data_IF_414629310603
#
_entry.id   IF_414629310603
#
_cell.length_a   1.000
_cell.length_b   1.000
_cell.length_c   1.000
_cell.angle_alpha   90.00
_cell.angle_beta   90.00
_cell.angle_gamma   90.00
#
_symmetry.space_group_name_H-M   'P 1'
#
loop_
_entity.id
_entity.type
_entity.pdbx_description
1 polymer ?
#
# COMPACT_ATOMS: atom_id res chain seq x y z
N UNK A 1 -2.62 12.38 12.79
CA UNK A 1 -3.90 11.58 11.69
C UNK A 1 -3.39 10.32 11.99
N UNK A 2 -4.89 9.87 12.24
CA UNK A 2 -5.10 8.50 12.82
C UNK A 2 -4.90 7.11 11.88
N UNK A 3 -4.30 6.28 12.17
CA UNK A 3 -3.98 4.98 11.21
C UNK A 3 -5.01 4.65 10.51
N UNK A 4 -6.28 4.20 11.31
CA UNK A 4 -7.49 4.21 10.99
C UNK A 4 -8.40 4.67 9.64
N UNK A 5 -7.85 6.70 9.85
CA UNK A 5 -8.49 7.09 8.62
C UNK A 5 -7.38 7.05 7.43
N UNK A 6 -6.68 7.04 7.49
CA UNK A 6 -5.18 6.61 6.52
C UNK A 6 -5.26 5.16 5.89
N UNK A 7 -5.52 4.23 6.55
CA UNK A 7 -6.16 3.11 6.34
C UNK A 7 -7.72 2.77 5.40
N UNK A 8 -8.39 3.07 6.13
CA UNK A 8 -10.00 3.41 5.07
C UNK A 8 -9.68 4.31 3.55
N UNK A 9 -8.66 5.33 3.50
CA UNK A 9 -8.78 5.90 2.92
C UNK A 9 -7.88 5.09 1.45
N UNK A 10 -6.91 4.25 2.12
CA UNK A 10 -6.00 3.66 1.26
C UNK A 10 -6.71 2.39 0.77
N UNK A 11 -7.81 1.44 1.33
CA UNK A 11 -8.51 0.59 1.18
C UNK A 11 -9.61 1.12 0.00
N UNK A 12 -10.00 2.54 0.63
CA UNK A 12 -11.25 2.58 -1.02
C UNK A 12 -10.63 3.53 -2.03
N UNK A 13 -9.46 3.55 -2.09
CA UNK A 13 -8.63 4.06 -3.27
C UNK A 13 -8.04 2.38 -3.87
N UNK A 14 -7.64 1.77 -3.58
CA UNK A 14 -7.13 0.30 -3.97
C UNK A 14 -8.00 -0.24 -4.18
N UNK A 15 -9.40 -0.27 -4.06
CA UNK A 15 -10.71 -0.79 -4.55
C UNK A 15 -10.85 -0.45 -6.26
N UNK A 16 -10.84 1.04 -5.91
CA UNK A 16 -10.65 1.46 -7.40
C UNK A 16 -9.64 1.05 -8.36
N UNK A 17 -8.37 1.88 -7.91
CA UNK A 17 -7.87 1.72 -8.39
C UNK A 17 -7.15 -0.05 -8.91
N UNK A 18 -6.87 -0.77 -8.11
CA UNK A 18 -6.09 -2.21 -8.26
C UNK A 18 -6.69 -3.05 -9.78
N UNK A 19 -8.59 -2.56 -10.08
CA UNK A 19 -9.01 -3.74 -11.15
C UNK A 19 -8.89 -2.95 -12.63
N UNK A 20 -8.48 -0.95 -12.52
CA UNK A 20 -8.08 -0.68 -13.63
C UNK A 20 -6.33 -0.32 -13.83
N UNK A 21 -5.40 -0.64 -13.02
CA UNK A 21 -3.74 -1.07 -13.19
C UNK A 21 -3.56 -2.56 -13.88
N UNK A 22 -4.68 -3.54 -12.78
CA UNK A 22 -4.34 -4.54 -13.39
C UNK A 22 -5.04 -4.70 -14.64
N UNK A 23 -6.36 -4.04 -15.32
CA UNK A 23 -6.52 -3.61 -16.91
C UNK A 23 -5.32 -3.49 -17.78
N UNK A 24 -4.64 -2.48 -17.58
CA UNK A 24 -3.16 -1.52 -17.88
C UNK A 24 -2.14 -2.69 -18.32
N UNK A 25 -2.01 -3.54 -17.45
CA UNK A 25 -1.25 -3.91 -17.42
C UNK A 25 -1.09 -5.43 -18.22
N UNK A 26 -2.17 -5.80 -18.66
CA UNK A 26 -2.92 -6.68 -19.45
C UNK A 26 -2.80 -6.36 -20.84
N UNK A 27 -2.87 -5.05 -20.98
CA UNK A 27 -2.83 -4.53 -22.13
C UNK A 27 -1.69 -4.03 -22.63
N UNK A 28 -0.45 -3.35 -21.88
CA UNK A 28 0.55 -3.39 -22.16
C UNK A 28 1.69 -4.36 -22.15
N UNK A 29 0.84 -5.44 -22.18
CA UNK A 29 1.91 -6.88 -22.75
C UNK A 29 3.43 -6.93 -21.03
N UNK A 30 2.80 -6.00 -20.48
CA UNK A 30 4.19 -5.97 -19.15
C UNK A 30 3.50 -6.89 -18.13
N UNK A 31 2.61 -7.97 -18.20
CA UNK A 31 2.31 -8.79 -17.32
C UNK A 31 3.27 -9.52 -16.65
N UNK A 32 3.80 -9.30 -15.62
CA UNK A 32 4.65 -9.92 -14.78
C UNK A 32 4.02 -11.07 -13.51
N UNK A 33 4.51 -12.23 -13.60
CA UNK A 33 4.40 -13.52 -12.60
C UNK A 33 3.52 -12.39 -11.30
N UNK A 34 2.20 -12.79 -11.49
CA UNK A 34 1.53 -11.87 -9.68
C UNK A 34 2.09 -13.48 -8.74
N UNK A 35 2.69 -13.06 -7.77
CA UNK A 35 2.85 -14.22 -6.78
C UNK A 35 1.99 -12.81 -5.46
N UNK A 36 0.81 -13.87 -4.51
CA UNK A 36 0.16 -13.40 -4.04
C UNK A 36 1.50 -12.92 -2.50
N UNK A 37 1.93 -11.38 -2.07
CA UNK A 37 2.65 -11.36 -1.13
C UNK A 37 1.80 -11.19 -0.03
N UNK A 38 2.50 -11.21 1.35
CA UNK A 38 1.59 -11.27 2.58
C UNK A 38 0.74 -10.16 2.64
N UNK A 39 1.30 -8.97 2.21
CA UNK A 39 -0.03 -7.65 2.11
C UNK A 39 -0.75 -7.40 1.35
N UNK A 40 -1.79 -6.88 1.27
CA UNK A 40 -3.02 -6.45 0.11
C UNK A 40 -2.07 -5.23 -0.33
N UNK A 41 -2.42 -4.78 -1.69
CA UNK A 41 -2.08 -3.00 -1.98
C UNK A 41 -2.46 -2.30 -0.75
N UNK A 42 -3.34 -1.73 -0.39
CA UNK A 42 -4.11 -1.65 0.84
C UNK A 42 -2.99 -0.45 2.14
N UNK A 43 -2.56 -2.06 2.53
CA UNK A 43 -1.89 -2.41 3.88
C UNK A 43 -0.70 -1.57 3.61
N UNK A 44 -0.34 -1.97 2.65
CA UNK A 44 1.10 -1.61 1.43
C UNK A 44 1.40 -0.09 1.75
N UNK A 45 0.18 0.48 1.06
CA UNK A 45 0.27 2.10 1.02
C UNK A 45 -0.07 2.73 1.91
N UNK A 46 -0.89 2.34 3.30
CA UNK A 46 -1.10 3.07 4.53
C UNK A 46 0.24 2.73 5.43
N UNK A 47 1.28 1.69 4.91
CA UNK A 47 2.65 1.72 5.56
C UNK A 47 3.46 2.77 5.46
N UNK A 48 3.25 2.94 4.08
CA UNK A 48 4.31 4.13 2.77
C UNK A 48 3.56 5.71 3.62
N UNK A 49 2.46 5.56 3.60
CA UNK A 49 1.77 6.93 3.74
C UNK A 49 1.92 7.44 5.60
N UNK A 50 1.77 6.48 6.16
CA UNK A 50 2.10 6.29 8.13
C UNK A 50 3.99 6.81 8.26
N UNK A 51 4.39 5.94 7.61
CA UNK A 51 5.47 6.17 7.51
C UNK A 51 6.74 7.54 6.73
N UNK A 52 5.69 8.23 5.94
CA UNK A 52 5.80 9.66 5.53
C UNK A 52 5.29 10.28 6.75
N UNK A 53 4.26 10.27 7.01
CA UNK A 53 3.69 11.31 7.88
C UNK A 53 4.14 11.75 9.56
N UNK A 54 4.53 10.61 9.80
CA UNK A 54 5.29 9.79 11.36
C UNK A 54 6.65 10.84 11.00
N UNK A 55 7.30 11.54 9.95
CA UNK A 55 8.46 11.94 10.74
C UNK A 55 9.72 11.10 10.77
N UNK A 56 9.57 10.00 10.79
CA UNK A 56 10.38 8.77 11.31
C UNK A 56 11.79 9.11 10.03
N UNK A 57 13.04 9.06 10.50
CA UNK A 57 14.16 9.05 9.70
C UNK A 57 14.18 7.68 9.13
N UNK A 58 13.93 6.90 9.78
CA UNK A 58 14.06 5.52 9.26
C UNK A 58 13.04 4.35 8.97
N UNK A 59 13.35 3.69 8.04
CA UNK A 59 11.66 2.65 7.75
C UNK A 59 11.97 1.90 8.95
N UNK A 60 12.97 1.42 9.72
CA UNK A 60 13.28 0.29 10.10
C UNK A 60 12.82 0.45 11.57
N UNK A 61 13.18 1.96 11.88
CA UNK A 61 12.33 2.16 13.16
C UNK A 61 11.18 2.81 13.24
N UNK A 62 10.59 3.02 12.05
CA UNK A 62 8.76 3.21 11.73
C UNK A 62 8.28 1.46 12.09
N UNK A 63 8.80 0.68 11.30
CA UNK A 63 8.38 -0.85 11.20
C UNK A 63 8.16 -1.04 12.76
N UNK A 64 9.44 -1.33 13.47
CA UNK A 64 9.43 -1.67 14.50
C UNK A 64 8.41 -1.38 16.07
N UNK A 65 8.10 0.23 15.84
CA UNK A 65 7.17 1.10 16.47
C UNK A 65 5.85 0.51 16.00
N UNK A 66 5.51 0.55 14.76
CA UNK A 66 4.28 0.66 14.48
C UNK A 66 3.36 -0.59 13.62
N UNK A 67 4.59 -1.44 13.49
CA UNK A 67 4.30 -2.74 12.43
C UNK A 67 4.63 -3.55 13.59
N UNK A 68 3.57 -4.46 13.83
CA UNK A 68 3.65 -5.43 14.77
C UNK A 68 3.45 -6.69 13.81
#
# INVERSE_FOLDING_TARGET
>A
MDTTTIFCESDEFCKEFEPRWEQHLLESSLKRRRRQGALCLSEIMTIMVGFHLSGYRTFKHYSRSHIK
#
